data_IF_342236390020
#
_entry.id   IF_342236390020
#
_cell.length_a   1.000
_cell.length_b   1.000
_cell.length_c   1.000
_cell.angle_alpha   90.00
_cell.angle_beta   90.00
_cell.angle_gamma   90.00
#
_symmetry.space_group_name_H-M   'P 1'
#
loop_
_entity.id
_entity.type
_entity.pdbx_description
1 polymer ?
#
# COMPACT_ATOMS: atom_id res chain seq x y z
N UNK A 1 5.28 2.76 13.58
CA UNK A 1 3.57 1.92 13.90
C UNK A 1 2.77 2.87 13.26
N UNK A 2 1.92 2.13 12.23
CA UNK A 2 0.54 2.82 11.25
C UNK A 2 -0.12 3.80 12.12
N UNK A 3 -0.17 3.15 13.14
CA UNK A 3 -1.82 3.83 14.31
C UNK A 3 -1.27 5.17 14.79
N UNK A 4 0.17 5.45 14.55
CA UNK A 4 0.58 6.75 14.82
C UNK A 4 0.93 8.14 14.01
N UNK A 5 0.74 7.16 12.46
CA UNK A 5 1.80 7.97 11.32
C UNK A 5 0.79 9.39 11.62
N UNK A 6 -0.21 9.86 11.34
CA UNK A 6 -1.09 10.96 11.28
C UNK A 6 -0.59 12.06 12.71
N UNK A 7 0.14 11.68 13.64
CA UNK A 7 0.20 12.16 14.95
C UNK A 7 1.24 12.38 14.37
N UNK A 8 2.31 11.95 13.97
CA UNK A 8 4.03 11.22 14.20
C UNK A 8 4.20 12.39 12.59
N UNK A 9 3.56 13.37 11.44
CA UNK A 9 3.53 14.13 10.41
C UNK A 9 3.35 15.37 11.06
N UNK A 10 4.39 16.42 10.85
CA UNK A 10 4.56 17.78 11.22
C UNK A 10 3.93 18.23 9.91
N UNK A 11 3.64 17.62 9.19
CA UNK A 11 3.09 18.57 7.67
C UNK A 11 1.51 18.37 7.56
N UNK A 12 1.04 19.89 7.07
CA UNK A 12 -0.47 19.40 6.17
C UNK A 12 -0.64 19.02 5.54
N UNK A 13 -0.08 18.33 4.60
CA UNK A 13 -0.42 17.55 3.77
C UNK A 13 1.03 15.88 3.67
N UNK A 14 0.71 15.50 3.42
CA UNK A 14 1.42 13.97 3.66
C UNK A 14 1.04 12.75 2.68
N UNK A 15 2.23 12.39 2.02
CA UNK A 15 2.26 11.25 1.04
C UNK A 15 3.10 10.30 2.13
N UNK A 16 2.50 9.07 2.63
CA UNK A 16 3.67 8.08 3.34
C UNK A 16 3.67 6.79 2.63
N UNK A 17 4.74 6.17 2.15
CA UNK A 17 5.26 5.41 1.46
C UNK A 17 6.24 4.27 2.61
N UNK A 18 6.24 2.98 2.16
CA UNK A 18 6.44 1.98 3.08
C UNK A 18 8.04 2.22 2.71
N UNK A 19 9.04 1.70 3.86
CA UNK A 19 10.58 1.70 3.93
C UNK A 19 10.61 0.71 2.79
N UNK A 20 10.21 -0.25 1.96
CA UNK A 20 10.62 -0.89 0.95
C UNK A 20 9.83 -0.70 -0.18
N UNK A 21 9.58 0.67 -0.46
CA UNK A 21 9.23 1.13 -2.01
C UNK A 21 10.48 1.81 -2.54
N UNK A 22 10.86 1.55 -3.45
CA UNK A 22 11.44 2.24 -4.57
C UNK A 22 10.54 3.20 -5.31
N UNK A 23 11.50 4.39 -5.40
CA UNK A 23 10.59 5.44 -7.09
C UNK A 23 11.39 6.00 -7.75
N UNK A 24 11.53 5.15 -9.11
CA UNK A 24 12.42 5.12 -10.22
C UNK A 24 11.28 6.24 -11.13
N UNK A 25 10.95 7.19 -10.57
CA UNK A 25 10.26 8.12 -11.41
C UNK A 25 9.98 9.45 -11.02
N UNK A 26 9.83 10.69 -11.16
CA UNK A 26 9.18 11.88 -10.91
C UNK A 26 7.85 11.45 -10.29
N UNK A 27 7.32 11.79 -8.90
CA UNK A 27 5.99 11.80 -8.45
C UNK A 27 5.17 12.81 -8.15
N UNK A 28 5.94 14.39 -8.45
CA UNK A 28 5.38 14.69 -8.34
C UNK A 28 3.51 15.30 -8.68
N UNK A 29 2.92 14.89 -9.55
CA UNK A 29 2.01 14.83 -9.97
C UNK A 29 0.85 13.75 -8.98
N UNK A 30 1.36 12.92 -8.15
CA UNK A 30 0.87 12.23 -7.37
C UNK A 30 -0.41 13.85 -6.10
N UNK A 31 0.40 14.62 -6.05
CA UNK A 31 0.11 15.63 -5.17
C UNK A 31 -1.47 16.36 -5.87
N UNK A 32 -1.18 16.61 -6.94
CA UNK A 32 -2.30 16.92 -7.63
C UNK A 32 -3.42 16.01 -7.43
N UNK A 33 -3.08 14.31 -8.16
CA UNK A 33 -3.87 13.38 -7.91
C UNK A 33 -4.67 13.20 -6.71
N UNK A 34 -4.20 13.47 -5.58
CA UNK A 34 -4.54 12.76 -4.55
C UNK A 34 -5.45 13.53 -3.72
N UNK A 35 -5.03 15.32 -3.96
CA UNK A 35 -5.75 16.59 -3.57
C UNK A 35 -7.30 16.07 -3.85
N UNK A 36 -7.81 15.52 -4.26
CA UNK A 36 -9.40 15.36 -4.77
C UNK A 36 -10.10 14.83 -3.79
N UNK A 37 -9.23 13.67 -2.62
CA UNK A 37 -9.74 13.66 -1.28
C UNK A 37 -8.74 14.30 0.05
N UNK A 38 -9.28 13.89 0.89
CA UNK A 38 -9.01 14.56 2.77
C UNK A 38 -8.11 13.55 2.77
N UNK A 39 -7.91 11.77 2.32
CA UNK A 39 -7.12 10.85 2.63
C UNK A 39 -7.68 9.85 1.29
N UNK A 40 -6.23 9.42 1.01
CA UNK A 40 -6.21 8.62 -0.13
C UNK A 40 -5.09 7.51 0.41
N UNK A 41 -6.23 6.16 0.46
CA UNK A 41 -5.84 5.00 0.78
C UNK A 41 -5.40 4.00 -0.22
N UNK A 42 -4.15 3.22 -0.89
CA UNK A 42 -4.46 2.61 -2.31
C UNK A 42 -5.05 1.49 -2.06
N UNK A 43 -5.33 1.30 -3.14
CA UNK A 43 -6.35 0.05 -3.69
C UNK A 43 -5.68 -0.78 -5.07
N UNK A 44 -5.27 -2.33 -4.18
CA UNK A 44 -4.98 -2.85 -5.71
C UNK A 44 -3.45 -2.49 -6.18
N UNK A 45 -2.77 -3.42 -6.46
CA UNK A 45 -1.68 -3.55 -6.81
C UNK A 45 -1.18 -3.86 -8.45
N UNK A 46 -0.39 -3.60 -9.25
CA UNK A 46 0.10 -3.94 -10.44
C UNK A 46 1.31 -5.85 -9.94
N UNK A 47 1.00 -6.69 -10.83
CA UNK A 47 2.12 -7.83 -10.69
C UNK A 47 3.16 -7.18 -11.86
N UNK A 48 4.78 -7.86 -11.86
CA UNK A 48 5.44 -7.51 -13.28
C UNK A 48 4.86 -7.52 -14.26
N UNK A 49 4.01 -8.34 -14.50
CA UNK A 49 3.53 -8.43 -15.90
C UNK A 49 2.32 -6.91 -16.03
N UNK A 50 2.13 -6.46 -15.31
CA UNK A 50 1.55 -4.97 -15.30
C UNK A 50 -0.29 -5.76 -15.17
N UNK A 51 -0.51 -6.85 -14.95
CA UNK A 51 -1.91 -7.03 -14.50
C UNK A 51 -2.50 -6.58 -12.52
N UNK A 52 -3.42 -6.57 -12.94
CA UNK A 52 -3.89 -6.51 -11.42
C UNK A 52 -3.57 -7.78 -10.45
N UNK A 53 -2.41 -7.19 -9.12
CA UNK A 53 -2.28 -8.53 -8.55
C UNK A 53 -2.97 -8.33 -7.50
N UNK A 54 -4.04 -8.80 -7.63
CA UNK A 54 -4.90 -9.76 -6.15
C UNK A 54 -4.36 -10.91 -5.67
N UNK A 55 -3.67 -11.17 -4.74
CA UNK A 55 -2.65 -12.16 -4.11
C UNK A 55 -4.14 -12.78 -3.20
N UNK A 56 -4.89 -13.64 -4.14
CA UNK A 56 -5.82 -14.38 -3.50
C UNK A 56 -5.84 -15.24 -2.79
N UNK A 57 -4.34 -15.77 -2.00
CA UNK A 57 -4.87 -16.86 -0.93
C UNK A 57 -4.29 -15.71 -0.07
N UNK A 58 -3.70 -14.27 0.16
CA UNK A 58 -3.50 -13.66 1.02
C UNK A 58 -4.86 -12.74 1.60
N UNK A 59 -5.34 -12.17 0.54
CA UNK A 59 -6.87 -11.63 0.35
C UNK A 59 -8.07 -12.03 0.53
N UNK A 60 -8.25 -13.22 0.59
CA UNK A 60 -9.34 -13.78 1.09
C UNK A 60 -10.06 -13.24 2.14
N UNK A 61 -9.62 -13.04 3.30
CA UNK A 61 -10.28 -11.84 3.95
C UNK A 61 -10.89 -11.12 3.59
N UNK A 62 -10.36 -10.12 3.03
CA UNK A 62 -11.12 -9.25 1.91
C UNK A 62 -12.12 -9.18 1.25
N UNK A 63 -12.55 -10.53 0.06
CA UNK A 63 -13.00 -10.65 -0.36
C UNK A 63 -14.24 -11.64 0.77
N UNK A 64 -13.99 -12.59 1.74
CA UNK A 64 -15.18 -13.21 2.61
C UNK A 64 -15.75 -11.91 3.63
N UNK A 65 -15.18 -10.95 3.62
CA UNK A 65 -15.91 -9.91 4.80
C UNK A 65 -16.43 -8.36 3.57
N UNK A 66 -16.65 -8.62 2.86
CA UNK A 66 -16.90 -7.52 1.68
C UNK A 66 -15.71 -6.08 1.90
N UNK A 67 -14.44 -6.00 2.40
CA UNK A 67 -13.79 -5.03 2.51
C UNK A 67 -13.11 -4.39 1.31
N UNK A 68 -12.69 -3.01 1.24
CA UNK A 68 -11.84 -2.36 -0.30
C UNK A 68 -10.64 -3.23 -0.19
N UNK A 69 -10.00 -3.72 -1.25
CA UNK A 69 -9.07 -4.03 -1.65
C UNK A 69 -7.69 -3.43 -1.26
N UNK A 70 -7.61 -2.63 0.21
CA UNK A 70 -6.41 -1.81 0.75
C UNK A 70 -4.72 -2.59 0.31
N UNK A 71 -4.33 -1.78 -0.21
CA UNK A 71 -2.89 -2.26 -0.51
C UNK A 71 -2.16 -1.30 -0.02
N UNK A 72 -1.57 -0.69 1.32
CA UNK A 72 -1.17 -0.04 2.21
C UNK A 72 0.46 0.27 1.67
N UNK A 73 0.53 0.60 0.55
CA UNK A 73 2.08 1.28 0.02
C UNK A 73 2.33 2.61 -0.03
N UNK A 74 1.13 3.02 -0.26
CA UNK A 74 0.95 4.21 -0.97
C UNK A 74 -0.50 4.80 0.53
N UNK A 75 -0.23 5.74 1.19
CA UNK A 75 -1.14 6.73 1.77
C UNK A 75 -1.08 8.26 1.75
N UNK A 76 -2.39 8.94 1.20
CA UNK A 76 -2.15 10.08 1.57
C UNK A 76 -2.87 10.45 2.19
N UNK A 77 -2.69 12.21 3.00
CA UNK A 77 -3.80 12.49 3.65
C UNK A 77 -3.12 14.15 3.56
N UNK A 78 -4.36 15.13 4.04
CA UNK A 78 -4.19 16.40 4.57
C UNK A 78 -4.68 16.32 6.01
N UNK A 79 -4.88 17.69 6.44
CA UNK A 79 -5.19 17.30 8.19
C UNK A 79 -6.50 18.40 7.76
N UNK A 80 -7.35 17.41 8.34
CA UNK A 80 -8.71 17.65 8.05
C UNK A 80 -9.55 16.91 8.96
N UNK A 81 -10.49 16.83 9.38
CA UNK A 81 -11.92 16.40 10.65
C UNK A 81 -11.72 14.55 9.62
N UNK A 82 -11.73 14.43 8.59
CA UNK A 82 -11.87 13.18 7.65
C UNK A 82 -10.58 12.11 8.04
N UNK A 83 -9.41 13.10 8.03
CA UNK A 83 -8.09 12.24 7.91
C UNK A 83 -8.01 11.75 9.42
N UNK A 84 -8.21 13.20 10.47
CA UNK A 84 -8.58 12.91 12.30
C UNK A 84 -9.22 11.48 12.15
N UNK A 85 -10.74 11.44 11.71
CA UNK A 85 -11.78 10.17 11.82
C UNK A 85 -11.14 9.12 11.58
N UNK A 86 -10.67 8.86 9.75
CA UNK A 86 -10.47 7.74 9.65
C UNK A 86 -8.99 7.17 10.15
N UNK A 87 -7.57 7.66 11.21
CA UNK A 87 -6.81 7.82 11.61
C UNK A 87 -6.79 7.14 12.99
N UNK A 88 -8.55 8.08 13.54
CA UNK A 88 -8.68 7.20 14.98
C UNK A 88 -9.81 6.38 14.60
N UNK A 89 -10.36 5.70 13.74
CA UNK A 89 -11.01 4.12 13.53
C UNK A 89 -9.47 3.42 13.41
N UNK A 90 -8.14 3.56 12.28
CA UNK A 90 -7.54 3.14 12.48
C UNK A 90 -6.74 2.76 13.54
N UNK A 91 -6.54 3.85 14.63
CA UNK A 91 -6.20 3.74 15.70
C UNK A 91 -6.69 2.61 16.62
N UNK A 92 -8.00 2.49 16.84
CA UNK A 92 -8.74 2.14 17.41
C UNK A 92 -8.96 0.63 17.81
N UNK A 93 -9.04 0.05 15.81
CA UNK A 93 -9.02 -0.79 15.56
C UNK A 93 -7.84 -1.94 15.84
N UNK A 94 -6.42 -0.82 15.79
CA UNK A 94 -5.42 -1.80 16.45
C UNK A 94 -5.09 -1.63 17.63
N UNK A 95 -6.12 -0.88 18.82
CA UNK A 95 -6.04 -0.99 20.40
C UNK A 95 -6.87 -2.13 20.83
N UNK A 96 -7.81 -2.41 19.62
CA UNK A 96 -9.11 -3.17 20.29
C UNK A 96 -9.25 -4.59 19.39
N UNK A 97 -8.03 -4.54 19.01
CA UNK A 97 -8.19 -5.94 18.17
C UNK A 97 -8.53 -7.29 18.34
N UNK A 98 -8.77 -7.54 19.25
CA UNK A 98 -9.31 -8.74 19.91
C UNK A 98 -10.64 -8.37 19.80
N UNK A 99 -11.69 -7.63 20.03
CA UNK A 99 -12.49 -7.08 19.73
C UNK A 99 -13.22 -7.44 18.63
N UNK A 100 -11.72 -6.81 17.55
CA UNK A 100 -12.38 -6.72 16.20
C UNK A 100 -12.01 -8.01 15.25
N UNK A 101 -11.80 -8.60 15.60
CA UNK A 101 -11.28 -10.06 15.24
C UNK A 101 -12.15 -10.83 15.34
N UNK A 102 -12.94 -11.05 16.57
CA UNK A 102 -13.89 -11.89 16.45
C UNK A 102 -15.39 -11.18 15.44
N UNK A 103 -15.36 -10.64 14.72
CA UNK A 103 -16.60 -9.87 13.52
C UNK A 103 -15.63 -10.06 12.17
N UNK A 104 -14.82 -10.58 12.33
CA UNK A 104 -13.98 -10.50 10.64
C UNK A 104 -13.68 -12.50 10.25
N UNK A 105 -14.41 -12.72 9.08
CA UNK A 105 -13.97 -14.02 9.23
C UNK A 105 -12.48 -14.44 8.72
N UNK A 106 -11.77 -15.32 9.03
CA UNK A 106 -10.31 -15.67 8.85
C UNK A 106 -9.49 -14.20 8.88
N UNK A 107 -9.60 -13.91 10.37
CA UNK A 107 -9.24 -12.93 10.86
C UNK A 107 -7.55 -13.52 11.19
N UNK A 108 -6.10 -12.85 10.49
CA UNK A 108 -5.49 -13.25 12.09
C UNK A 108 -5.04 -12.94 13.02
N UNK A 109 -4.08 -13.50 13.29
CA UNK A 109 -4.10 -13.83 15.06
C UNK A 109 -3.49 -12.23 15.15
N UNK A 110 -2.90 -11.31 14.54
CA UNK A 110 -2.42 -10.22 14.44
C UNK A 110 -3.04 -8.70 13.66
N UNK A 111 -3.31 -7.76 13.91
CA UNK A 111 -3.97 -6.84 13.38
C UNK A 111 -2.52 -6.77 11.83
N UNK A 112 -3.19 -7.58 10.55
CA UNK A 112 -2.11 -6.51 9.44
C UNK A 112 -2.94 -5.22 9.01
N UNK A 113 -2.11 -4.48 8.56
CA UNK A 113 -2.34 -3.37 8.28
C UNK A 113 -3.02 -2.56 7.07
N UNK A 114 -2.94 -3.69 6.24
CA UNK A 114 -3.95 -3.46 4.80
C UNK A 114 -5.43 -3.82 5.35
N UNK A 115 -5.76 -4.81 6.33
CA UNK A 115 -6.61 -5.05 6.97
C UNK A 115 -7.58 -3.97 7.94
N UNK A 116 -6.72 -3.75 8.70
CA UNK A 116 -7.23 -2.41 10.03
C UNK A 116 -7.29 -1.20 8.84
N UNK A 117 -6.50 -0.43 7.72
CA UNK A 117 -7.01 0.04 7.35
C UNK A 117 -8.17 -0.18 6.15
N UNK A 118 -8.64 -1.48 5.53
CA UNK A 118 -9.82 -1.30 5.14
C UNK A 118 -10.76 -1.91 5.95
N UNK A 119 -10.42 -2.03 7.25
CA UNK A 119 -12.15 -1.98 7.86
C UNK A 119 -12.22 -0.75 8.12
N UNK A 120 -11.44 0.24 8.49
CA UNK A 120 -11.27 2.07 9.06
C UNK A 120 -12.09 2.34 7.72
N UNK A 121 -12.06 2.34 6.21
CA UNK A 121 -12.59 2.71 4.99
C UNK A 121 -14.10 2.23 5.13
N UNK A 122 -13.71 0.66 5.27
CA UNK A 122 -15.69 0.59 5.00
C UNK A 122 -16.36 0.90 6.06
N UNK A 123 -16.35 1.15 7.43
CA UNK A 123 -16.77 2.02 8.48
C UNK A 123 -17.36 3.53 8.13
N UNK A 124 -16.05 4.19 7.29
CA UNK A 124 -16.45 5.30 6.53
C UNK A 124 -16.78 5.43 5.77
N UNK A 125 -16.98 4.35 4.36
CA UNK A 125 -17.09 4.46 3.28
C UNK A 125 -16.54 4.44 2.38
N UNK A 126 -15.75 3.39 1.64
CA UNK A 126 -14.70 3.36 0.81
C UNK A 126 -14.38 4.51 -0.20
N UNK A 127 -15.70 4.70 -0.76
CA UNK A 127 -15.52 6.17 -1.72
C UNK A 127 -14.89 7.61 -0.97
N UNK A 128 -15.09 7.57 0.06
CA UNK A 128 -14.44 9.28 1.15
C UNK A 128 -12.88 8.84 0.90
N UNK A 129 -12.33 7.63 1.13
CA UNK A 129 -10.55 7.38 1.32
C UNK A 129 -10.54 6.71 0.46
N UNK A 130 -10.87 6.72 -1.06
CA UNK A 130 -9.76 5.59 -1.63
C UNK A 130 -10.50 6.32 -3.19
N UNK A 131 -9.96 6.61 -4.09
CA UNK A 131 -9.78 6.64 -5.55
C UNK A 131 -10.13 5.06 -6.54
N UNK A 132 -10.34 5.73 -7.56
CA UNK A 132 -11.03 4.46 -8.64
C UNK A 132 -9.63 4.42 -8.92
N UNK A 133 -8.93 2.78 -8.52
CA UNK A 133 -7.79 1.89 -9.13
C UNK A 133 -7.31 2.57 -10.58
N UNK A 134 -8.04 3.06 -11.37
CA UNK A 134 -7.72 3.37 -12.59
C UNK A 134 -7.19 5.00 -12.75
N UNK A 135 -7.50 5.60 -11.60
CA UNK A 135 -6.80 6.75 -11.24
C UNK A 135 -5.74 6.90 -10.39
N UNK A 136 -5.28 6.00 -9.70
CA UNK A 136 -4.58 5.40 -8.34
C UNK A 136 -2.66 5.54 -9.67
N UNK A 137 -1.94 5.99 -9.00
CA UNK A 137 -0.32 5.38 -9.06
C UNK A 137 -0.34 4.46 -9.41
N UNK A 138 0.27 3.83 -10.35
CA UNK A 138 0.63 2.45 -10.90
C UNK A 138 1.56 1.56 -10.06
N UNK A 139 1.22 0.89 -8.83
CA UNK A 139 2.42 0.41 -8.04
C UNK A 139 2.85 -1.32 -8.36
N UNK A 140 3.86 -1.29 -8.86
CA UNK A 140 4.32 -2.85 -8.99
C UNK A 140 4.71 -3.71 -7.72
N UNK A 141 3.95 -4.42 -7.54
CA UNK A 141 4.56 -5.52 -6.20
C UNK A 141 5.33 -6.73 -6.74
N UNK A 142 6.41 -6.69 -6.17
CA UNK A 142 7.35 -7.93 -6.45
C UNK A 142 7.59 -8.78 -5.51
N UNK A 143 6.92 -9.81 -5.04
CA UNK A 143 6.78 -10.18 -3.32
C UNK A 143 8.04 -10.94 -3.38
N UNK A 144 8.75 -11.44 -4.64
CA UNK A 144 9.80 -12.64 -4.56
C UNK A 144 11.31 -12.43 -4.98
N UNK A 145 11.00 -11.55 -5.95
CA UNK A 145 12.07 -12.03 -7.14
C UNK A 145 12.76 -10.72 -7.68
N UNK A 146 13.58 -10.06 -6.87
CA UNK A 146 14.45 -9.25 -7.84
C UNK A 146 16.19 -9.33 -7.75
N UNK A 147 16.73 -9.59 -8.71
CA UNK A 147 18.36 -9.37 -8.55
C UNK A 147 18.43 -8.48 -8.14
N UNK A 148 19.68 -8.33 -7.62
CA UNK A 148 20.82 -7.18 -7.76
C UNK A 148 20.76 -6.37 -9.04
N UNK A 149 21.09 -5.10 -9.16
CA UNK A 149 21.68 -4.37 -9.92
C UNK A 149 23.48 -4.34 -10.40
N UNK A 150 23.78 -4.79 -11.52
CA UNK A 150 25.38 -4.77 -11.72
C UNK A 150 25.95 -3.13 -11.73
N UNK A 151 24.92 -1.89 -11.65
CA UNK A 151 25.14 -0.57 -11.99
C UNK A 151 25.56 0.39 -10.51
N UNK A 152 26.16 1.33 -10.38
CA UNK A 152 26.42 2.03 -9.30
C UNK A 152 25.29 2.68 -8.84
N UNK A 153 24.87 3.04 -9.49
CA UNK A 153 23.62 3.65 -9.43
C UNK A 153 22.26 2.59 -10.05
N UNK A 154 21.64 2.07 -8.71
CA UNK A 154 20.64 0.75 -8.61
C UNK A 154 18.91 1.62 -9.13
N UNK A 155 19.22 2.71 -9.34
CA UNK A 155 17.72 3.57 -9.79
C UNK A 155 17.75 3.81 -11.21
N UNK A 156 18.53 3.30 -11.97
CA UNK A 156 18.98 3.57 -13.36
C UNK A 156 18.47 2.34 -13.85
N UNK A 157 19.13 1.31 -13.40
CA UNK A 157 18.50 -0.37 -13.79
C UNK A 157 18.33 -1.08 -12.72
N UNK A 158 17.02 -1.13 -12.54
CA UNK A 158 16.45 -2.78 -11.87
C UNK A 158 15.84 -4.13 -12.37
N UNK A 159 16.73 -5.11 -12.03
CA UNK A 159 16.71 -6.48 -12.68
C UNK A 159 15.79 -7.13 -11.99
N UNK A 160 14.88 -7.76 -12.32
CA UNK A 160 13.49 -8.70 -11.44
C UNK A 160 13.73 -9.88 -11.92
N UNK A 161 13.84 -10.53 -11.09
CA UNK A 161 13.70 -12.22 -11.48
C UNK A 161 12.38 -12.85 -11.09
N UNK A 162 11.79 -13.57 -11.60
CA UNK A 162 10.42 -14.29 -11.44
C UNK A 162 10.41 -15.73 -11.60
N UNK A 163 9.55 -16.35 -10.33
CA UNK A 163 9.30 -17.16 -10.01
C UNK A 163 8.12 -17.90 -10.55
N UNK A 164 8.36 -19.09 -11.16
CA UNK A 164 9.10 -20.24 -11.40
C UNK A 164 9.84 -20.10 -12.39
N UNK A 165 9.53 -19.54 -13.40
CA UNK A 165 9.97 -18.94 -14.69
C UNK A 165 11.81 -18.66 -15.20
N UNK A 166 11.77 -17.63 -13.76
CA UNK A 166 13.37 -17.00 -13.73
C UNK A 166 13.58 -15.93 -15.01
N UNK A 167 12.53 -15.31 -15.39
CA UNK A 167 12.42 -14.30 -16.42
C UNK A 167 12.97 -13.49 -15.77
N UNK A 168 13.73 -13.03 -16.55
CA UNK A 168 14.62 -11.27 -16.17
C UNK A 168 13.81 -10.36 -16.68
N UNK A 169 13.25 -8.70 -16.04
CA UNK A 169 12.97 -7.87 -16.86
C UNK A 169 13.67 -7.36 -16.01
N UNK A 170 13.77 -5.69 -16.51
CA UNK A 170 14.60 -4.45 -16.19
C UNK A 170 13.15 -3.28 -16.28
N UNK A 171 13.27 -2.74 -15.10
CA UNK A 171 12.52 -1.70 -15.04
C UNK A 171 13.25 -0.06 -14.29
N UNK A 172 13.31 0.99 -15.22
CA UNK A 172 13.50 2.20 -14.95
C UNK A 172 12.70 3.01 -14.77
N UNK A 173 11.59 3.02 -14.68
CA UNK A 173 10.64 3.84 -14.15
C UNK A 173 9.14 2.99 -13.46
N UNK A 174 8.76 4.28 -12.72
CA UNK A 174 7.45 3.67 -11.76
C UNK A 174 7.95 3.70 -10.31
N UNK A 175 6.49 3.19 -9.45
CA UNK A 175 6.76 2.98 -8.55
C UNK A 175 6.71 1.40 -8.14
N UNK A 176 7.89 0.91 -7.33
CA UNK A 176 7.74 -0.75 -7.12
C UNK A 176 8.07 -0.80 -5.55
N UNK A 177 7.43 -2.08 -5.07
CA UNK A 177 7.42 -2.27 -3.53
C UNK A 177 7.73 -3.69 -3.77
N UNK A 178 8.83 -3.97 -3.07
CA UNK A 178 9.94 -5.31 -3.14
C UNK A 178 9.73 -5.59 -1.64
N UNK A 179 10.14 -7.22 -1.76
CA UNK A 179 10.02 -7.90 -0.20
C UNK A 179 11.04 -8.50 0.05
N UNK A 180 12.15 -8.68 -0.79
CA UNK A 180 13.78 -9.17 -0.47
C UNK A 180 14.16 -8.06 -0.85
N UNK A 181 15.40 -8.10 0.33
CA UNK A 181 16.29 -6.83 0.94
C UNK A 181 17.69 -7.49 0.71
N UNK A 182 17.85 -8.46 0.05
CA UNK A 182 19.52 -8.73 -0.08
C UNK A 182 20.05 -8.50 -1.23
N UNK A 183 19.91 -7.23 -1.99
CA UNK A 183 20.49 -6.69 -3.03
C UNK A 183 20.80 -4.89 -2.11
N UNK A 184 20.80 -5.03 -0.82
CA UNK A 184 20.89 -3.83 -0.11
C UNK A 184 22.42 -4.09 0.64
N UNK A 185 23.58 -4.90 0.00
CA UNK A 185 24.57 -4.90 0.56
C UNK A 185 25.56 -4.34 -0.65
#
# INVERSE_FOLDING_TARGET
NDAQIFKLSPFRETIKLEADMLIASDISHWWTMFRHRDVVISTGCLNWRGDVSTARNYRKVFDDNHLPDVYNAVTYWRLSETAKNFFGLVRDIFANWSHYQQVIKFAPEQPDTDLVYAMAAQIMGPEQVTIPFASYPKIVHMKRHHAGTDTEDWTQQLVWETDPLRIQTIAQHGAFHYNRKSWRV
#
